data_IF_870395426650
#
_entry.id   IF_870395426650
#
_cell.length_a   1.000
_cell.length_b   1.000
_cell.length_c   1.000
_cell.angle_alpha   90.00
_cell.angle_beta   90.00
_cell.angle_gamma   90.00
#
_symmetry.space_group_name_H-M   'P 1'
#
loop_
_entity.id
_entity.type
_entity.pdbx_description
1 polymer ?
#
# COMPACT_ATOMS: atom_id res chain seq x y z
N UNK A 1 -9.29 26.13 19.23
CA UNK A 1 -8.53 26.98 19.70
C UNK A 1 -7.81 26.22 20.56
N UNK A 2 -8.95 25.77 22.01
CA UNK A 2 -8.14 24.97 23.05
C UNK A 2 -7.04 24.12 22.86
N UNK A 3 -6.92 23.13 21.53
CA UNK A 3 -6.32 22.31 21.42
C UNK A 3 -5.18 22.67 21.37
N UNK A 4 -5.03 23.33 20.59
CA UNK A 4 -3.75 24.75 20.36
C UNK A 4 -3.14 24.93 21.53
N UNK A 5 -4.20 26.20 22.17
CA UNK A 5 -3.56 26.19 23.54
C UNK A 5 -2.78 25.07 24.53
N UNK A 6 -3.17 24.05 24.71
CA UNK A 6 -3.08 22.90 25.04
C UNK A 6 -1.35 22.82 24.33
N UNK A 7 -1.37 22.16 23.34
CA UNK A 7 -0.18 22.02 22.80
C UNK A 7 0.80 23.00 22.86
N UNK A 8 0.62 24.14 22.77
CA UNK A 8 1.64 25.00 22.89
C UNK A 8 2.06 25.38 24.34
N UNK A 9 1.26 24.94 25.50
CA UNK A 9 2.26 24.79 26.65
C UNK A 9 3.05 23.33 26.93
N UNK A 10 3.41 22.97 26.43
CA UNK A 10 4.14 21.28 25.86
C UNK A 10 4.68 21.08 25.09
N UNK A 11 5.29 21.92 23.87
CA UNK A 11 5.76 21.82 22.48
C UNK A 11 6.72 21.05 22.48
N UNK A 12 7.60 20.50 23.16
CA UNK A 12 8.74 19.68 23.65
C UNK A 12 7.99 17.67 23.04
N UNK A 13 6.73 18.36 23.73
CA UNK A 13 6.29 16.45 23.64
C UNK A 13 6.07 16.45 21.77
N UNK A 14 5.69 17.51 21.22
CA UNK A 14 5.87 17.14 19.29
C UNK A 14 6.95 16.35 19.01
N UNK A 15 8.44 16.76 20.13
CA UNK A 15 9.34 15.83 19.35
C UNK A 15 9.27 14.85 19.70
N UNK A 16 8.39 13.97 20.23
CA UNK A 16 8.51 12.69 20.58
C UNK A 16 7.49 11.93 19.78
N UNK A 17 7.28 12.50 18.87
CA UNK A 17 6.54 12.12 17.50
C UNK A 17 6.98 10.64 16.66
N UNK A 18 6.71 9.75 16.50
CA UNK A 18 7.23 8.68 16.22
C UNK A 18 7.13 8.61 14.35
N UNK A 19 7.54 8.21 13.63
CA UNK A 19 7.56 7.74 11.92
C UNK A 19 8.05 6.63 11.80
N UNK A 20 7.69 5.89 11.03
CA UNK A 20 8.16 5.18 9.99
C UNK A 20 7.63 5.22 8.44
N UNK A 21 8.13 4.90 7.47
CA UNK A 21 8.51 4.30 6.46
C UNK A 21 8.10 2.97 5.15
N UNK A 22 7.14 2.60 4.87
CA UNK A 22 7.30 1.17 3.62
C UNK A 22 6.98 2.56 2.16
N UNK A 23 8.25 2.01 1.49
CA UNK A 23 8.26 2.45 0.10
C UNK A 23 8.26 1.37 -0.84
N UNK A 24 6.91 1.16 -1.50
CA UNK A 24 7.35 -0.05 -2.50
C UNK A 24 7.97 0.59 -3.82
N UNK A 25 8.46 -0.34 -4.49
CA UNK A 25 9.34 -0.19 -5.79
C UNK A 25 9.27 -1.23 -6.82
N UNK A 26 9.02 -1.28 -8.02
CA UNK A 26 9.14 -2.06 -8.64
C UNK A 26 10.50 -2.70 -9.06
N UNK A 27 11.50 -3.65 -9.48
CA UNK A 27 12.50 -4.04 -9.80
C UNK A 27 12.72 -4.05 -11.59
N UNK A 28 13.13 -3.59 -12.09
CA UNK A 28 13.12 -2.99 -13.36
C UNK A 28 15.20 -3.36 -13.78
N UNK A 29 15.20 -3.95 -14.69
CA UNK A 29 16.59 -4.28 -15.83
C UNK A 29 17.28 -2.75 -16.00
N UNK A 30 18.33 -2.98 -16.56
CA UNK A 30 18.60 -1.59 -16.77
C UNK A 30 18.12 -0.69 -18.07
N UNK A 31 17.41 -1.81 -18.79
CA UNK A 31 16.75 -0.84 -19.96
C UNK A 31 15.49 -0.74 -19.54
N UNK A 32 14.95 -0.71 -18.63
CA UNK A 32 14.00 0.09 -17.67
C UNK A 32 12.44 -1.20 -17.96
N UNK A 33 12.96 -2.48 -18.20
CA UNK A 33 11.96 -3.65 -18.22
C UNK A 33 11.83 -3.97 -17.13
N UNK A 34 10.48 -4.54 -16.60
CA UNK A 34 10.02 -5.45 -15.28
C UNK A 34 10.92 -6.85 -14.93
N UNK A 35 11.37 -6.60 -14.29
CA UNK A 35 12.01 -7.77 -13.72
C UNK A 35 11.55 -9.26 -13.50
N UNK A 36 11.48 -10.03 -14.10
CA UNK A 36 10.81 -11.36 -13.61
C UNK A 36 11.65 -12.27 -13.31
N UNK A 37 12.87 -12.16 -12.63
CA UNK A 37 13.64 -13.35 -11.86
C UNK A 37 12.98 -13.06 -10.38
N UNK A 38 13.31 -14.11 -9.81
CA UNK A 38 13.22 -13.88 -8.15
C UNK A 38 13.79 -12.61 -7.49
N UNK A 39 13.19 -12.69 -6.41
CA UNK A 39 13.99 -12.04 -5.34
C UNK A 39 15.40 -12.06 -5.01
N UNK A 40 16.60 -11.31 -5.24
CA UNK A 40 17.79 -11.78 -4.87
C UNK A 40 17.93 -12.54 -3.83
N UNK A 41 19.10 -13.47 -3.84
CA UNK A 41 19.31 -14.37 -2.81
C UNK A 41 20.11 -13.05 -1.99
N UNK A 42 21.15 -12.40 -2.04
CA UNK A 42 21.23 -11.61 -1.81
C UNK A 42 20.98 -10.41 -0.80
N UNK A 43 19.59 -10.24 -0.69
CA UNK A 43 19.20 -9.30 0.42
C UNK A 43 18.37 -10.34 0.71
N UNK A 44 18.50 -11.61 1.37
CA UNK A 44 17.90 -12.38 2.07
C UNK A 44 16.51 -13.11 2.05
N UNK A 45 15.95 -13.47 2.77
CA UNK A 45 14.52 -13.82 3.03
C UNK A 45 13.56 -12.49 3.32
N UNK A 46 12.68 -12.16 2.00
CA UNK A 46 11.70 -11.63 1.86
C UNK A 46 10.57 -11.39 3.29
N UNK A 47 10.30 -12.73 3.24
CA UNK A 47 9.22 -13.52 4.51
C UNK A 47 10.02 -13.21 5.99
N UNK A 48 11.17 -13.47 6.55
CA UNK A 48 11.81 -12.47 7.54
C UNK A 48 12.78 -11.60 7.52
N UNK A 49 13.15 -10.91 6.64
CA UNK A 49 13.91 -9.18 6.50
C UNK A 49 13.59 -8.44 7.31
N UNK A 50 14.22 -7.75 8.07
CA UNK A 50 13.58 -6.84 8.76
C UNK A 50 13.17 -5.45 7.92
N UNK A 51 14.07 -5.27 7.16
CA UNK A 51 14.05 -4.00 6.26
C UNK A 51 13.79 -4.13 4.57
N UNK A 52 13.71 -5.28 4.50
CA UNK A 52 13.65 -5.43 2.74
C UNK A 52 12.64 -7.04 2.55
N UNK A 53 11.68 -6.40 2.17
CA UNK A 53 10.64 -7.82 1.90
C UNK A 53 10.01 -7.36 0.32
N UNK A 54 8.79 -7.96 -0.08
CA UNK A 54 8.46 -8.32 -1.45
C UNK A 54 6.91 -8.00 -0.95
N UNK A 55 5.80 -6.66 -1.51
CA UNK A 55 4.36 -6.41 -1.51
C UNK A 55 4.05 -7.94 -2.62
N UNK A 56 3.05 -7.36 -3.30
CA UNK A 56 2.51 -8.13 -4.21
C UNK A 56 3.15 -9.09 -5.22
N UNK A 57 4.14 -8.53 -5.85
CA UNK A 57 4.71 -9.25 -6.71
C UNK A 57 6.14 -9.49 -6.22
N UNK A 58 6.75 -10.57 -6.68
CA UNK A 58 7.89 -10.86 -6.64
C UNK A 58 9.28 -10.02 -7.33
N UNK A 59 9.08 -9.37 -8.19
CA UNK A 59 9.87 -8.11 -8.70
C UNK A 59 9.18 -6.49 -7.73
N UNK A 60 7.94 -6.77 -6.91
CA UNK A 60 7.59 -5.24 -6.32
C UNK A 60 8.16 -5.20 -4.81
N UNK A 61 9.75 -4.83 -4.97
CA UNK A 61 9.97 -4.56 -3.36
C UNK A 61 9.81 -3.41 -2.78
N UNK A 62 9.23 -3.86 -1.41
CA UNK A 62 8.99 -3.24 -0.35
C UNK A 62 10.28 -3.13 0.67
N UNK A 63 10.80 -1.07 1.35
CA UNK A 63 11.94 -1.12 1.56
C UNK A 63 11.05 -0.79 3.21
N UNK A 64 11.42 -0.94 4.26
CA UNK A 64 10.69 -0.91 5.85
C UNK A 64 11.64 -0.61 6.39
N UNK A 65 11.60 1.11 7.42
CA UNK A 65 11.93 1.59 7.88
C UNK A 65 12.13 1.19 9.77
N UNK A 66 12.71 1.42 10.38
CA UNK A 66 12.38 1.32 12.12
C UNK A 66 11.70 2.52 12.24
N UNK A 67 10.93 3.01 13.33
CA UNK A 67 10.42 4.21 13.86
C UNK A 67 11.34 5.22 14.32
N UNK A 68 11.51 6.18 14.08
CA UNK A 68 12.14 7.40 14.57
C UNK A 68 11.77 8.35 15.01
N UNK A 69 11.99 9.48 15.70
CA UNK A 69 11.68 10.28 16.31
C UNK A 69 11.60 11.85 15.38
N UNK A 70 12.90 11.57 14.80
CA UNK A 70 13.54 13.08 13.87
C UNK A 70 13.08 12.44 12.11
N UNK A 71 13.19 13.37 11.56
CA UNK A 71 12.86 13.26 9.55
C UNK A 71 14.10 12.76 9.01
N UNK A 72 15.12 13.10 9.90
CA UNK A 72 16.97 13.00 9.49
C UNK A 72 17.29 11.84 9.91
N UNK A 73 17.00 11.24 10.56
CA UNK A 73 17.15 9.81 11.18
C UNK A 73 16.24 8.64 10.03
N UNK A 74 14.97 9.50 9.56
CA UNK A 74 14.27 8.33 9.10
C UNK A 74 14.40 8.28 7.75
N UNK A 75 15.09 9.56 7.13
CA UNK A 75 15.57 9.70 5.60
C UNK A 75 16.93 8.70 5.55
N UNK A 76 17.54 8.60 6.46
CA UNK A 76 19.01 7.88 6.64
C UNK A 76 19.00 7.01 6.63
N UNK A 77 17.84 6.40 8.11
CA UNK A 77 17.69 4.69 7.56
C UNK A 77 17.26 4.39 5.53
N UNK A 78 15.72 5.11 5.58
CA UNK A 78 15.85 4.71 4.32
C UNK A 78 16.40 4.71 3.35
N UNK A 79 17.55 5.84 3.19
CA UNK A 79 18.37 6.04 2.13
C UNK A 79 19.44 4.59 2.10
N UNK A 80 19.75 4.73 3.64
CA UNK A 80 20.63 3.29 3.33
C UNK A 80 20.17 1.86 2.93
N UNK A 81 19.24 1.63 3.25
CA UNK A 81 18.66 0.34 3.07
C UNK A 81 18.24 0.25 1.21
N UNK A 82 18.00 1.28 0.54
CA UNK A 82 17.45 1.51 -0.57
C UNK A 82 19.37 1.53 -1.10
N UNK A 83 20.41 2.04 -0.89
CA UNK A 83 21.72 2.22 -1.34
C UNK A 83 22.12 0.48 -0.86
N UNK A 84 22.02 -0.25 -0.63
CA UNK A 84 22.17 -1.24 -0.18
C UNK A 84 21.19 -2.34 -0.68
N UNK A 85 20.21 -1.86 -1.31
CA UNK A 85 19.48 -2.58 -2.60
C UNK A 85 19.99 -2.82 -3.74
N UNK A 86 19.98 -1.41 -4.10
CA UNK A 86 20.38 -0.83 -5.89
C UNK A 86 22.00 -1.47 -6.02
N UNK A 87 23.06 -1.49 -4.15
CA UNK A 87 24.73 -1.78 -4.47
C UNK A 87 24.55 -3.54 -4.95
N UNK A 88 23.49 -4.11 -4.03
CA UNK A 88 23.34 -5.77 -4.07
C UNK A 88 23.24 -6.57 -5.63
N UNK A 89 21.95 -5.54 -6.54
CA UNK A 89 21.77 -6.05 -7.85
C UNK A 89 22.30 -4.91 -8.75
N UNK A 90 23.44 -4.78 -9.18
CA UNK A 90 23.78 -4.10 -10.42
C UNK A 90 23.49 -4.24 -11.22
N UNK A 91 22.65 -5.29 -12.14
CA UNK A 91 22.14 -5.03 -13.24
C UNK A 91 20.47 -5.07 -13.36
N UNK A 92 19.88 -4.35 -11.74
CA UNK A 92 18.77 -3.78 -11.91
C UNK A 92 18.97 -2.73 -10.97
N UNK A 93 17.38 -1.64 -11.44
CA UNK A 93 16.99 -0.96 -10.90
C UNK A 93 16.00 -0.64 -10.00
N UNK A 94 15.57 0.26 -9.08
CA UNK A 94 14.02 0.41 -8.68
C UNK A 94 13.29 1.49 -9.64
N UNK A 95 12.19 1.40 -10.09
CA UNK A 95 11.38 2.09 -10.96
C UNK A 95 10.65 3.04 -9.91
N UNK A 96 10.56 4.55 -10.23
CA UNK A 96 11.01 5.47 -9.30
C UNK A 96 9.18 6.16 -9.18
N UNK A 97 8.15 5.73 -10.11
CA UNK A 97 6.95 6.13 -10.32
C UNK A 97 5.66 4.95 -9.51
N UNK A 98 4.47 5.42 -8.80
CA UNK A 98 3.49 4.72 -8.67
C UNK A 98 2.66 3.67 -9.51
N UNK A 99 2.58 4.40 -10.66
CA UNK A 99 1.95 3.89 -11.95
C UNK A 99 3.57 2.84 -12.06
N UNK A 100 2.94 1.72 -13.18
CA UNK A 100 3.87 0.88 -12.86
C UNK A 100 4.82 1.27 -14.43
N UNK A 101 5.94 0.95 -14.57
CA UNK A 101 6.43 0.77 -16.26
C UNK A 101 5.65 -0.10 -16.97
N UNK A 102 6.45 -0.42 -17.99
CA UNK A 102 5.67 -1.56 -18.91
C UNK A 102 4.95 -2.73 -18.17
N UNK A 103 4.68 -3.22 -18.03
CA UNK A 103 4.08 -4.56 -17.55
C UNK A 103 4.14 -5.40 -18.30
N UNK A 104 4.28 -6.72 -18.30
CA UNK A 104 4.31 -8.11 -19.40
C UNK A 104 2.87 -8.77 -18.80
N UNK A 105 3.10 -9.41 -19.90
CA UNK A 105 1.26 -10.20 -20.19
C UNK A 105 0.85 -10.49 -18.40
N UNK A 106 -0.78 -10.77 -17.81
CA UNK A 106 -1.21 -10.97 -16.85
C UNK A 106 -0.53 -12.15 -16.37
N UNK A 107 -0.99 -12.95 -17.01
CA UNK A 107 0.08 -14.53 -16.62
C UNK A 107 1.48 -14.75 -16.05
N UNK A 108 2.39 -13.86 -16.88
CA UNK A 108 3.38 -13.44 -16.90
C UNK A 108 4.25 -12.54 -15.50
N UNK A 109 3.42 -11.87 -14.78
CA UNK A 109 3.34 -10.96 -13.88
C UNK A 109 3.97 -11.93 -12.62
N UNK A 110 5.26 -12.28 -12.12
CA UNK A 110 5.75 -13.29 -11.05
C UNK A 110 4.78 -12.90 -9.54
N UNK A 111 4.16 -13.62 -8.96
CA UNK A 111 3.62 -13.74 -7.39
C UNK A 111 4.49 -13.86 -6.52
N UNK A 112 4.79 -12.89 -5.67
CA UNK A 112 5.80 -13.15 -4.17
C UNK A 112 5.78 -14.06 -3.80
N UNK A 113 7.08 -14.89 -3.73
CA UNK A 113 7.38 -16.38 -3.30
C UNK A 113 7.88 -16.28 -1.42
N UNK A 114 7.53 -17.29 -0.71
CA UNK A 114 7.82 -17.12 0.83
C UNK A 114 8.70 -18.12 1.26
N UNK A 115 8.78 -19.26 0.11
CA UNK A 115 9.29 -20.36 0.33
C UNK A 115 8.44 -21.07 1.46
N UNK A 116 8.59 -22.38 1.55
CA UNK A 116 7.25 -23.70 1.52
C UNK A 116 6.95 -23.78 3.33
N UNK A 117 7.12 -23.03 3.80
CA UNK A 117 6.53 -22.78 5.32
C UNK A 117 5.33 -22.33 5.27
N UNK A 118 4.50 -23.07 6.30
CA UNK A 118 3.02 -22.79 6.31
C UNK A 118 2.84 -21.02 6.20
N UNK A 119 3.47 -20.02 6.83
CA UNK A 119 3.51 -18.84 6.41
C UNK A 119 4.05 -18.31 5.10
N UNK A 120 4.91 -18.98 4.90
CA UNK A 120 5.13 -18.47 3.29
C UNK A 120 4.33 -18.64 2.43
N UNK A 121 3.74 -20.11 2.15
CA UNK A 121 2.74 -20.58 1.86
C UNK A 121 1.05 -19.67 1.89
N UNK A 122 0.85 -19.32 3.51
CA UNK A 122 -0.54 -18.53 3.27
C UNK A 122 0.27 -17.04 2.94
N UNK A 123 0.89 -16.60 2.95
CA UNK A 123 1.34 -15.09 1.95
C UNK A 123 1.60 -15.03 0.80
N UNK A 124 1.54 -16.47 -0.45
CA UNK A 124 1.75 -16.79 -1.50
C UNK A 124 0.49 -16.78 -2.23
N UNK A 125 -0.59 -17.41 -1.23
CA UNK A 125 -2.46 -18.33 -1.43
C UNK A 125 -2.51 -16.69 -1.31
N UNK A 126 -2.74 -16.25 -0.57
CA UNK A 126 -2.97 -14.83 -0.48
C UNK A 126 -3.11 -14.14 -1.89
N UNK A 127 -1.71 -13.60 -2.17
CA UNK A 127 -1.78 -12.99 -3.20
C UNK A 127 -2.27 -13.65 -4.52
N UNK A 128 -1.75 -15.14 -4.80
CA UNK A 128 -2.66 -16.15 -5.64
C UNK A 128 -4.67 -15.57 -5.58
N UNK A 129 -5.00 -15.10 -4.49
CA UNK A 129 -6.43 -14.70 -4.28
C UNK A 129 -6.37 -13.32 -4.74
N UNK A 130 -5.88 -12.66 -4.70
CA UNK A 130 -5.82 -11.01 -4.91
C UNK A 130 -5.78 -11.47 -6.48
N UNK A 131 -4.72 -12.03 -7.11
CA UNK A 131 -4.36 -12.24 -8.75
C UNK A 131 -5.95 -12.70 -9.25
N UNK A 132 -6.51 -13.67 -8.47
CA UNK A 132 -7.97 -13.90 -8.91
C UNK A 132 -9.26 -12.99 -9.14
N UNK A 133 -9.28 -12.27 -7.92
CA UNK A 133 -10.08 -11.67 -7.76
C UNK A 133 -9.85 -9.89 -8.38
N UNK A 134 -8.55 -9.47 -8.34
CA UNK A 134 -8.98 -8.17 -8.98
C UNK A 134 -8.01 -7.97 -10.10
N UNK A 135 -7.33 -9.24 -10.67
CA UNK A 135 -6.16 -9.31 -11.24
C UNK A 135 -4.51 -8.61 -11.34
N UNK A 136 -3.48 -9.03 -12.16
CA UNK A 136 -2.34 -8.96 -11.49
C UNK A 136 -1.88 -7.78 -11.53
N UNK A 137 -1.95 -6.78 -12.67
CA UNK A 137 -1.23 -5.86 -13.07
C UNK A 137 -1.51 -4.87 -12.07
N UNK A 138 -3.21 -4.30 -11.44
CA UNK A 138 -3.34 -3.66 -10.09
C UNK A 138 -2.62 -3.89 -9.34
N UNK A 139 -2.12 -4.66 -8.96
CA UNK A 139 -1.08 -5.24 -7.73
C UNK A 139 0.08 -4.46 -7.68
N UNK A 140 0.64 -4.23 -8.78
CA UNK A 140 1.50 -3.82 -9.66
C UNK A 140 1.77 -2.21 -9.41
N UNK A 141 0.76 -1.61 -8.70
CA UNK A 141 0.59 0.01 -8.55
C UNK A 141 2.04 -0.40 -7.01
N UNK A 142 2.64 1.10 -7.31
CA UNK A 142 3.93 1.47 -6.18
C UNK A 142 3.27 2.23 -4.91
N UNK A 143 3.34 2.10 -3.81
CA UNK A 143 3.09 3.65 -2.97
C UNK A 143 4.20 3.64 -1.83
N UNK A 144 3.86 4.71 -1.17
CA UNK A 144 4.93 4.77 -0.18
C UNK A 144 3.35 5.04 1.50
N UNK A 145 4.04 4.70 2.49
CA UNK A 145 3.43 4.33 3.58
C UNK A 145 3.71 4.75 4.44
N UNK A 146 3.41 6.28 4.85
CA UNK A 146 3.52 7.33 6.19
C UNK A 146 3.50 6.43 7.46
N UNK A 147 3.84 5.67 8.68
CA UNK A 147 3.28 5.10 9.98
C UNK A 147 3.41 6.33 10.68
N UNK A 148 2.45 6.90 11.68
CA UNK A 148 2.71 7.74 12.42
C UNK A 148 2.30 7.56 13.73
N UNK A 149 3.01 8.28 14.88
CA UNK A 149 2.29 8.15 16.48
C UNK A 149 2.51 9.15 17.23
N UNK A 150 1.53 9.71 17.95
CA UNK A 150 1.66 10.57 18.66
C UNK A 150 2.28 9.97 20.20
N UNK A 151 3.07 10.40 21.15
CA UNK A 151 3.55 10.15 22.52
C UNK A 151 2.46 9.98 23.01
N UNK A 152 2.18 9.24 24.51
CA UNK A 152 1.22 8.80 25.42
C UNK A 152 0.98 9.92 25.68
N UNK A 153 1.66 10.77 26.23
CA UNK A 153 1.51 11.63 26.91
C UNK A 153 0.54 12.94 26.68
N UNK A 154 0.56 12.93 25.43
CA UNK A 154 -0.03 14.22 24.24
C UNK A 154 -1.44 13.92 24.50
N UNK A 155 -1.97 12.76 24.70
CA UNK A 155 -3.42 12.12 24.55
C UNK A 155 -3.84 12.35 26.21
N UNK A 156 -3.05 12.59 27.21
CA UNK A 156 -3.71 13.33 28.61
C UNK A 156 -3.82 14.43 28.92
N UNK A 157 -3.22 15.51 27.87
CA UNK A 157 -3.12 16.86 27.83
C UNK A 157 -4.17 17.64 26.69
N UNK A 158 -5.12 16.44 25.89
CA UNK A 158 -6.44 16.69 25.14
C UNK A 158 -7.46 16.89 25.56
N UNK A 159 -8.68 17.52 24.80
CA UNK A 159 -9.77 16.85 26.41
C UNK A 159 -10.51 15.80 25.03
N UNK A 160 -10.14 14.79 25.48
CA UNK A 160 -10.39 14.14 24.49
C UNK A 160 -11.30 12.73 25.39
N UNK A 161 -12.37 12.09 25.70
CA UNK A 161 -12.96 11.00 26.30
C UNK A 161 -12.37 10.00 26.71
N UNK A 162 -12.42 9.31 27.98
CA UNK A 162 -11.79 8.12 28.17
C UNK A 162 -11.27 8.48 29.69
N UNK A 163 -11.76 6.98 30.38
CA UNK A 163 -11.38 6.95 31.39
C UNK A 163 -9.61 6.55 32.00
N UNK A 164 -8.88 5.45 30.92
CA UNK A 164 -8.03 5.45 31.02
C UNK A 164 -6.83 6.11 29.94
N UNK A 165 -5.63 6.07 29.56
CA UNK A 165 -4.61 6.60 28.53
C UNK A 165 -5.40 5.96 27.52
N UNK A 166 -5.05 4.83 27.47
CA UNK A 166 -5.91 3.42 26.00
C UNK A 166 -7.13 4.14 25.35
N UNK A 167 -7.75 4.34 26.04
CA UNK A 167 -9.31 4.54 25.97
C UNK A 167 -8.99 6.02 25.22
N UNK A 168 -8.44 7.13 25.70
CA UNK A 168 -8.02 8.35 25.08
C UNK A 168 -7.76 8.54 23.86
N UNK A 169 -6.49 7.44 24.02
CA UNK A 169 -5.75 7.44 22.75
C UNK A 169 -6.80 6.72 21.44
N UNK A 170 -7.61 5.76 22.03
CA UNK A 170 -8.83 5.11 20.96
C UNK A 170 -9.09 6.21 20.35
N UNK A 171 -10.17 7.07 21.18
CA UNK A 171 -11.25 7.95 20.63
C UNK A 171 -9.84 9.04 20.03
N UNK A 172 -9.08 9.11 20.33
CA UNK A 172 -8.12 10.45 19.70
C UNK A 172 -7.52 9.94 18.38
N UNK A 173 -7.43 8.65 18.19
CA UNK A 173 -6.96 8.39 16.57
C UNK A 173 -8.24 7.60 15.78
N UNK A 174 -9.33 7.50 16.59
CA UNK A 174 -10.54 7.48 15.28
C UNK A 174 -10.70 8.74 14.84
N UNK A 175 -10.63 9.73 15.96
CA UNK A 175 -11.02 11.37 15.33
C UNK A 175 -9.69 11.82 14.27
N UNK A 176 -8.49 11.39 14.34
CA UNK A 176 -7.68 11.84 13.59
C UNK A 176 -7.90 10.87 12.12
N UNK A 177 -8.23 9.92 12.26
CA UNK A 177 -9.13 8.96 10.90
C UNK A 177 -9.79 10.09 10.18
N UNK A 178 -10.92 10.35 10.70
CA UNK A 178 -11.83 11.04 10.43
C UNK A 178 -11.62 11.99 9.86
N UNK A 179 -10.39 12.83 10.37
CA UNK A 179 -10.10 14.15 9.81
C UNK A 179 -9.47 13.85 8.78
N UNK A 180 -8.74 12.80 8.68
CA UNK A 180 -7.72 12.72 7.16
C UNK A 180 -8.95 12.31 6.13
N UNK A 181 -9.71 11.69 6.61
CA UNK A 181 -10.39 11.14 5.32
C UNK A 181 -11.61 12.28 5.19
N UNK A 182 -11.36 13.41 5.22
CA UNK A 182 -11.97 14.69 5.31
C UNK A 182 -11.15 15.62 4.68
N UNK A 183 -9.74 15.51 4.64
CA UNK A 183 -8.64 16.32 4.24
C UNK A 183 -7.50 15.42 3.11
N UNK A 184 -7.57 14.13 3.15
CA UNK A 184 -6.88 13.50 2.41
C UNK A 184 -6.32 14.03 0.74
N UNK A 185 -7.46 14.32 0.19
CA UNK A 185 -7.55 15.39 -1.29
C UNK A 185 -6.82 16.13 -1.21
N UNK A 186 -6.25 16.69 0.18
CA UNK A 186 -4.95 18.10 0.03
C UNK A 186 -3.64 16.86 -0.11
N UNK A 187 -3.43 15.64 0.06
CA UNK A 187 -2.26 15.42 0.03
C UNK A 187 -2.37 15.00 -1.55
N UNK A 188 -3.32 14.16 -1.88
CA UNK A 188 -3.48 13.73 -3.00
C UNK A 188 -3.04 15.08 -3.89
N UNK A 189 -4.02 16.00 -4.35
CA UNK A 189 -3.48 17.39 -4.58
C UNK A 189 -2.13 18.21 -4.61
N UNK A 190 -1.20 18.08 -3.52
CA UNK A 190 0.12 18.61 -2.86
C UNK A 190 1.33 17.57 -3.51
N UNK A 191 0.88 16.59 -3.50
CA UNK A 191 1.89 15.51 -3.30
C UNK A 191 1.38 14.11 -4.61
N UNK A 192 0.14 14.57 -4.93
CA UNK A 192 0.16 13.51 -6.19
C UNK A 192 1.06 13.35 -7.47
N UNK A 193 1.55 12.50 -7.53
CA UNK A 193 3.11 12.36 -8.44
C UNK A 193 2.97 11.13 -9.43
N UNK A 194 1.74 11.06 -10.18
CA UNK A 194 0.94 10.08 -11.10
C UNK A 194 0.15 10.29 -12.00
N UNK A 195 0.40 11.27 -12.56
CA UNK A 195 -0.84 11.97 -13.57
C UNK A 195 -0.66 11.14 -15.44
N UNK A 196 -0.09 10.36 -15.24
CA UNK A 196 0.14 9.65 -16.55
C UNK A 196 0.64 8.30 -15.88
N UNK A 197 0.28 7.56 -17.14
CA UNK A 197 -0.08 5.75 -16.61
C UNK A 197 0.62 5.32 -18.04
N UNK A 198 1.48 3.98 -17.78
CA UNK A 198 1.64 3.18 -19.01
C UNK A 198 0.60 2.33 -19.81
N UNK A 199 0.30 2.30 -21.06
CA UNK A 199 -0.66 1.71 -21.61
C UNK A 199 -1.14 0.38 -21.36
N UNK A 200 0.51 -0.32 -21.21
CA UNK A 200 0.33 -1.99 -21.00
C UNK A 200 -0.54 -2.32 -19.89
N UNK A 201 -1.25 -1.27 -18.50
CA UNK A 201 -1.79 -1.69 -17.85
C UNK A 201 -3.32 -0.98 -17.70
N UNK A 202 -3.58 -0.40 -19.28
CA UNK A 202 -5.08 -0.06 -19.31
C UNK A 202 -5.24 -1.44 -20.57
N UNK A 203 -6.72 -1.31 -20.25
CA UNK A 203 -8.18 -1.86 -21.25
C UNK A 203 -8.04 -1.09 -22.32
N UNK A 204 -8.63 -1.11 -23.02
CA UNK A 204 -9.17 -0.64 -24.46
C UNK A 204 -10.47 0.86 -24.48
N UNK A 205 -11.12 -0.24 -23.17
CA UNK A 205 -12.26 0.81 -22.92
C UNK A 205 -11.70 2.37 -21.65
N UNK A 206 -10.85 1.48 -20.86
CA UNK A 206 -9.90 2.64 -20.19
C UNK A 206 -8.75 3.63 -20.90
N UNK A 207 -8.26 2.96 -21.74
CA UNK A 207 -7.55 4.07 -23.14
C UNK A 207 -8.71 5.11 -23.91
N UNK A 208 -9.70 5.14 -24.09
CA UNK A 208 -10.69 5.60 -24.13
C UNK A 208 -11.14 7.01 -23.63
N UNK A 209 -10.89 6.64 -22.20
CA UNK A 209 -10.92 7.99 -21.18
C UNK A 209 -10.13 9.00 -20.62
N UNK A 210 -8.95 8.91 -21.39
CA UNK A 210 -7.42 8.91 -21.45
C UNK A 210 -7.04 10.03 -22.98
N UNK A 211 -5.74 10.41 -22.68
CA UNK A 211 -5.47 11.02 -23.82
C UNK A 211 -3.73 10.55 -23.74
N UNK A 212 -3.49 9.89 -25.10
CA UNK A 212 -2.40 9.66 -25.36
C UNK A 212 -1.36 11.04 -25.11
N UNK A 213 -0.27 11.23 -24.29
CA UNK A 213 0.84 11.79 -24.15
C UNK A 213 1.43 12.10 -25.70
N UNK A 214 1.95 10.86 -26.24
CA UNK A 214 2.55 11.21 -27.59
C UNK A 214 1.36 10.56 -28.67
N UNK A 215 0.96 12.22 -29.49
CA UNK A 215 -0.02 11.73 -30.99
C UNK A 215 0.41 10.14 -31.49
N UNK A 216 -0.54 9.30 -31.55
CA UNK A 216 -0.16 8.03 -32.72
C UNK A 216 0.48 6.87 -31.98
N UNK A 217 1.15 7.14 -30.23
CA UNK A 217 1.65 6.15 -29.60
C UNK A 217 0.29 5.54 -28.80
N UNK A 218 0.45 4.24 -28.55
CA UNK A 218 -0.42 3.74 -27.19
C UNK A 218 0.81 3.76 -25.90
N UNK A 219 2.22 4.28 -25.84
CA UNK A 219 2.88 3.90 -24.66
C UNK A 219 2.45 4.60 -23.59
N UNK A 220 1.64 5.64 -23.43
CA UNK A 220 1.94 6.61 -22.24
C UNK A 220 0.45 7.57 -22.21
N UNK A 221 -0.28 6.89 -21.53
CA UNK A 221 -1.44 8.04 -21.03
C UNK A 221 -1.59 9.05 -20.07
N UNK A 222 -1.98 10.12 -20.23
CA UNK A 222 -2.47 10.88 -19.15
C UNK A 222 -3.93 12.06 -19.14
N UNK A 223 -4.20 12.81 -18.16
CA UNK A 223 -5.05 13.75 -18.09
C UNK A 223 -4.43 14.73 -17.71
N UNK A 224 -5.05 16.22 -18.02
CA UNK A 224 -4.11 17.51 -18.36
C UNK A 224 -4.13 18.11 -16.93
N UNK A 225 -5.08 17.36 -15.97
CA UNK A 225 -5.17 18.06 -14.84
C UNK A 225 -5.54 17.02 -13.52
N UNK A 226 -5.06 15.70 -13.81
CA UNK A 226 -5.07 14.87 -12.71
C UNK A 226 -3.26 14.97 -11.94
N UNK A 227 -3.92 14.44 -10.46
CA UNK A 227 -2.28 14.55 -9.91
C UNK A 227 -2.10 13.07 -9.54
N UNK A 228 -3.20 12.48 -9.11
CA UNK A 228 -2.70 11.15 -8.91
C UNK A 228 -4.00 10.10 -9.54
N UNK A 229 -3.91 9.59 -10.50
CA UNK A 229 -4.31 8.15 -11.09
C UNK A 229 -4.33 6.94 -10.32
N UNK A 230 -3.22 7.07 -9.56
CA UNK A 230 -3.19 5.98 -8.33
C UNK A 230 -4.06 5.72 -7.73
N UNK A 231 -4.34 7.23 -7.30
CA UNK A 231 -6.06 6.97 -6.10
C UNK A 231 -7.30 7.41 -6.96
N UNK A 232 -7.08 7.14 -8.52
CA UNK A 232 -8.65 7.05 -9.29
C UNK A 232 -9.25 5.75 -9.20
N UNK A 233 -10.26 5.60 -9.94
CA UNK A 233 -10.44 4.24 -10.57
C UNK A 233 -9.93 3.34 -11.39
N UNK A 234 -8.62 4.42 -12.22
CA UNK A 234 -7.55 3.54 -12.66
C UNK A 234 -6.81 2.55 -11.96
N UNK A 235 -6.40 3.05 -10.47
CA UNK A 235 -5.60 2.73 -9.85
C UNK A 235 -6.32 1.64 -8.57
N UNK A 236 -5.88 1.75 -7.77
CA UNK A 236 -6.34 0.74 -6.20
C UNK A 236 -7.88 1.17 -5.72
N UNK A 237 -8.47 0.36 -6.55
CA UNK A 237 -9.84 0.59 -6.06
C UNK A 237 -10.42 -0.14 -6.93
N UNK A 238 -11.51 -1.28 -5.96
CA UNK A 238 -12.37 -2.37 -5.87
C UNK A 238 -14.03 -2.51 -5.88
N UNK A 239 -14.70 -2.34 -6.87
CA UNK A 239 -16.36 -1.86 -6.34
C UNK A 239 -17.07 -2.48 -5.59
N UNK A 240 -16.44 -3.99 -4.96
CA UNK A 240 -16.69 -4.75 -3.80
C UNK A 240 -17.11 -4.07 -2.62
N UNK A 241 -16.46 -3.22 -2.69
CA UNK A 241 -16.05 -1.85 -1.16
C UNK A 241 -17.17 -1.16 -1.34
N UNK A 242 -17.34 -0.88 -2.56
CA UNK A 242 -18.36 0.36 -2.30
C UNK A 242 -19.65 0.59 -1.33
N UNK A 243 -19.56 -1.02 -1.34
CA UNK A 243 -20.98 -1.32 -0.06
C UNK A 243 -20.88 -1.29 1.80
N UNK A 244 -19.05 -1.22 1.80
CA UNK A 244 -18.53 -1.14 3.43
C UNK A 244 -19.07 0.15 3.57
N UNK A 245 -19.93 0.81 4.58
CA UNK A 245 -20.20 1.68 4.97
C UNK A 245 -19.46 2.23 6.45
N UNK A 246 -18.25 2.66 6.20
CA UNK A 246 -17.15 2.58 6.83
C UNK A 246 -17.49 3.56 8.37
N UNK A 247 -17.34 2.57 9.47
CA UNK A 247 -17.30 2.81 10.84
C UNK A 247 -16.47 3.72 11.36
N UNK A 248 -16.16 4.66 11.57
CA UNK A 248 -14.35 5.16 12.41
C UNK A 248 -14.94 5.86 13.29
N UNK A 249 -16.12 5.93 14.17
CA UNK A 249 -16.49 6.32 15.15
C UNK A 249 -15.85 6.03 16.55
N UNK A 250 -15.85 5.04 16.26
CA UNK A 250 -15.57 4.05 17.44
C UNK A 250 -14.53 2.93 17.28
N UNK A 251 -13.53 2.07 18.17
CA UNK A 251 -12.70 1.35 18.05
C UNK A 251 -13.52 0.24 17.89
N UNK A 252 -14.63 -0.10 18.51
CA UNK A 252 -15.40 -1.51 18.23
C UNK A 252 -16.17 -2.00 17.48
N UNK A 253 -16.78 -0.29 16.97
CA UNK A 253 -17.53 -0.35 15.45
C UNK A 253 -16.47 -0.42 14.13
N UNK A 254 -15.11 0.17 14.66
CA UNK A 254 -14.18 -0.39 13.37
C UNK A 254 -13.82 -2.09 13.34
N UNK A 255 -13.68 -2.61 14.44
CA UNK A 255 -13.06 -3.70 14.59
C UNK A 255 -14.27 -4.70 14.32
N UNK A 256 -15.67 -4.55 14.20
CA UNK A 256 -17.13 -5.32 14.24
C UNK A 256 -17.02 -4.99 12.39
N UNK A 257 -16.50 -4.11 11.76
CA UNK A 257 -16.79 -3.40 10.76
C UNK A 257 -15.83 -4.37 9.44
N UNK A 258 -14.39 -4.78 10.43
CA UNK A 258 -13.56 -5.94 9.55
C UNK A 258 -13.83 -6.94 10.08
N UNK A 259 -14.56 -7.21 10.82
CA UNK A 259 -14.75 -8.63 11.45
C UNK A 259 -16.15 -9.21 10.44
N UNK A 260 -16.90 -8.71 10.27
CA UNK A 260 -17.83 -8.32 9.31
C UNK A 260 -17.43 -9.07 7.96
N UNK A 261 -16.62 -8.19 7.72
CA UNK A 261 -16.17 -8.44 6.68
C UNK A 261 -15.24 -9.62 6.09
N UNK A 262 -14.15 -9.97 6.83
CA UNK A 262 -13.78 -11.04 6.38
C UNK A 262 -14.58 -12.51 7.13
N UNK A 263 -15.60 -12.20 7.37
CA UNK A 263 -16.66 -13.74 7.65
C UNK A 263 -17.92 -13.79 7.20
N UNK A 264 -18.51 -12.61 5.97
CA UNK A 264 -19.49 -12.36 5.10
C UNK A 264 -18.67 -13.10 3.91
N UNK A 265 -19.59 -14.08 3.19
CA UNK A 265 -19.28 -14.79 2.04
C UNK A 265 -19.50 -14.00 0.64
N UNK A 266 -18.56 -13.75 0.02
CA UNK A 266 -18.72 -13.44 -1.31
C UNK A 266 -19.41 -14.13 -2.87
N UNK A 267 -20.57 -13.99 -3.44
CA UNK A 267 -21.10 -14.98 -3.96
C UNK A 267 -19.68 -15.31 -5.76
N UNK A 268 -19.43 -14.05 -6.19
CA UNK A 268 -18.34 -14.26 -6.94
C UNK A 268 -17.39 -15.13 -6.56
N UNK A 269 -17.02 -14.72 -5.70
CA UNK A 269 -15.67 -15.52 -4.80
C UNK A 269 -15.97 -17.11 -4.68
N UNK A 270 -17.00 -17.39 -3.52
CA UNK A 270 -17.53 -18.75 -3.82
C UNK A 270 -18.01 -19.33 -5.11
N UNK A 271 -18.35 -18.96 -6.04
CA UNK A 271 -17.97 -19.49 -6.92
C UNK A 271 -17.18 -20.04 -7.92
N UNK A 272 -16.07 -19.60 -7.05
CA UNK A 272 -14.57 -19.63 -7.67
C UNK A 272 -14.18 -20.95 -7.08
N UNK A 273 -14.74 -21.23 -5.53
CA UNK A 273 -13.98 -22.47 -4.60
C UNK A 273 -12.79 -21.69 -3.99
N UNK A 274 -11.88 -22.46 -3.31
CA UNK A 274 -10.90 -22.45 -2.58
C UNK A 274 -9.33 -23.40 -3.18
N UNK A 275 -9.83 -24.59 -3.73
CA UNK A 275 -8.48 -24.90 -4.90
C UNK A 275 -9.25 -25.03 -6.24
N UNK A 276 -8.04 -25.23 -7.18
CA UNK A 276 -8.25 -26.19 -8.37
C UNK A 276 -7.28 -26.88 -8.79
N UNK A 277 -7.64 -28.06 -8.78
CA UNK A 277 -6.53 -28.94 -9.81
C UNK A 277 -5.96 -29.56 -8.33
N UNK A 278 -5.99 -29.48 -7.10
CA UNK A 278 -5.93 -29.89 -5.64
C UNK A 278 -4.67 -28.75 -5.29
N UNK A 279 -4.87 -27.90 -5.59
CA UNK A 279 -3.93 -26.67 -5.54
C UNK A 279 -4.78 -25.01 -4.59
N UNK A 280 -4.37 -24.62 -3.89
CA UNK A 280 -5.13 -23.84 -3.44
C UNK A 280 -4.99 -22.37 -4.07
N UNK A 281 -5.80 -21.38 -4.13
CA UNK A 281 -6.15 -20.48 -5.32
C UNK A 281 -6.50 -19.18 -4.86
N UNK A 282 -6.80 -19.41 -3.34
CA UNK A 282 -7.62 -18.25 -2.18
C UNK A 282 -7.75 -18.62 -1.08
N UNK A 283 -7.21 -18.10 0.06
CA UNK A 283 -7.24 -18.80 1.29
C UNK A 283 -8.76 -19.00 1.84
N UNK A 284 -9.84 -17.70 1.36
CA UNK A 284 -10.97 -18.03 1.79
C UNK A 284 -12.07 -17.38 0.59
N UNK A 285 -13.27 -17.35 0.89
CA UNK A 285 -14.19 -17.26 -0.23
C UNK A 285 -15.59 -16.00 0.54
N UNK A 286 -14.42 -15.19 1.23
CA UNK A 286 -15.34 -13.91 2.27
C UNK A 286 -14.93 -12.79 1.44
N UNK A 287 -15.83 -11.50 1.71
CA UNK A 287 -15.48 -10.09 1.29
C UNK A 287 -13.89 -9.61 1.86
N UNK A 288 -13.29 -9.18 1.10
CA UNK A 288 -11.56 -8.87 1.38
C UNK A 288 -12.23 -7.35 1.95
N UNK A 289 -11.62 -6.85 2.83
CA UNK A 289 -11.87 -5.64 3.21
C UNK A 289 -10.61 -4.27 3.33
N UNK A 290 -9.17 -5.47 2.47
CA UNK A 290 -8.20 -4.52 2.34
C UNK A 290 -7.68 -3.93 1.17
N UNK A 291 -8.56 -4.89 -0.13
CA UNK A 291 -8.29 -4.41 -1.31
C UNK A 291 -9.48 -4.58 -2.85
#
# INVERSE_FOLDING_TARGET
>A
MQNLSSLQQQPDLLKEIQRGIEREAIRITKDGQFALDKHPTVLGSALTHPNITTDYSEALIELITSPHKTVEELLMELHHVHQFVVQSVPDQNLWTQSMPCHLPEEKDIPIAEYGTSNSGTLRHVYREGLALRYGKKMQCIAGLHYNFSLPPELWQLLPIEGNTQQEKQNVGYMALIRNFKRYAWLLMYLFGASPTINGSFLNEEQKKRLTPLVEGEDHTYYLPYATSLRMSDLGYRNDAQSNLKSCFNTLEGFAQLIYDAVTTPWPAYEALGTQKDGKWIQLNRQYDPYN
#
